data_IF_506471743777
#
_entry.id   IF_506471743777
#
_cell.length_a   1.000
_cell.length_b   1.000
_cell.length_c   1.000
_cell.angle_alpha   90.00
_cell.angle_beta   90.00
_cell.angle_gamma   90.00
#
_symmetry.space_group_name_H-M   'P 1'
#
loop_
_entity.id
_entity.type
_entity.pdbx_description
1 polymer ?
#
# COMPACT_ATOMS: atom_id res chain seq x y z
N UNK A 1 19.05 -2.34 -18.00
CA UNK A 1 19.51 -1.75 -17.33
C UNK A 1 18.59 -1.46 -16.05
N UNK A 2 18.75 -2.02 -14.96
CA UNK A 2 17.45 -1.91 -14.11
C UNK A 2 17.73 -1.93 -12.98
N UNK A 3 18.45 -0.89 -11.66
CA UNK A 3 18.51 -0.18 -10.93
C UNK A 3 19.70 1.01 -11.26
N UNK A 4 19.53 2.21 -10.25
CA UNK A 4 20.76 3.40 -10.24
C UNK A 4 21.53 2.50 -9.25
N UNK A 5 21.25 1.76 -8.12
CA UNK A 5 22.01 0.99 -6.84
C UNK A 5 21.50 -0.61 -6.99
N UNK A 6 22.53 -1.28 -6.93
CA UNK A 6 22.01 -2.79 -5.88
C UNK A 6 22.17 -2.53 -4.78
N UNK A 7 20.67 -2.18 -4.27
CA UNK A 7 20.85 -1.84 -2.91
C UNK A 7 20.51 -3.10 -2.22
N UNK A 8 20.25 -4.15 -2.31
CA UNK A 8 20.30 -5.14 -1.95
C UNK A 8 21.54 -6.16 -1.39
N UNK A 9 22.66 -5.79 -2.43
CA UNK A 9 23.91 -5.87 -2.29
C UNK A 9 25.31 -4.85 -1.35
N UNK A 10 24.32 -3.28 -1.60
CA UNK A 10 24.80 -2.52 -0.58
C UNK A 10 24.81 -2.75 0.70
N UNK A 11 23.86 -2.99 0.98
CA UNK A 11 22.57 -2.74 2.24
C UNK A 11 22.01 -4.02 2.79
N UNK A 12 22.23 -5.24 2.75
CA UNK A 12 21.39 -6.25 2.62
C UNK A 12 20.99 -6.52 4.35
N UNK A 13 21.51 -5.94 5.51
CA UNK A 13 21.02 -6.13 6.74
C UNK A 13 19.99 -4.66 7.12
N UNK A 14 20.28 -3.29 6.01
CA UNK A 14 19.13 -2.78 5.79
C UNK A 14 17.74 -3.26 5.38
N UNK A 15 18.12 -3.62 4.57
CA UNK A 15 16.91 -4.47 3.47
C UNK A 15 16.45 -5.72 4.08
N UNK A 16 16.89 -6.33 5.24
CA UNK A 16 16.59 -7.08 5.90
C UNK A 16 15.49 -6.72 7.08
N UNK A 17 15.54 -6.02 7.34
CA UNK A 17 14.52 -4.72 8.36
C UNK A 17 12.87 -4.61 7.44
N UNK A 18 13.33 -3.94 6.21
CA UNK A 18 12.18 -3.92 5.19
C UNK A 18 11.17 -5.20 5.11
N UNK A 19 12.31 -6.14 4.75
CA UNK A 19 11.59 -7.80 4.74
C UNK A 19 11.24 -8.10 5.99
N UNK A 20 11.74 -7.93 7.15
CA UNK A 20 10.85 -8.59 8.35
C UNK A 20 9.66 -7.81 8.34
N UNK A 21 9.31 -6.41 8.39
CA UNK A 21 8.00 -5.92 8.03
C UNK A 21 7.30 -6.23 7.06
N UNK A 22 7.53 -6.52 5.69
CA UNK A 22 6.70 -6.91 4.87
C UNK A 22 6.45 -8.61 5.03
N UNK A 23 7.12 -9.19 5.79
CA UNK A 23 6.68 -10.81 6.60
C UNK A 23 5.72 -10.65 7.87
N UNK A 24 5.90 -9.05 8.67
CA UNK A 24 4.88 -9.38 10.09
C UNK A 24 3.57 -8.81 8.97
N UNK A 25 3.52 -7.70 7.90
CA UNK A 25 2.37 -7.41 7.21
C UNK A 25 1.57 -8.11 6.69
N UNK A 26 1.94 -9.99 6.42
CA UNK A 26 1.83 -11.52 5.88
C UNK A 26 0.47 -11.55 7.18
N UNK A 27 0.95 -11.00 8.43
CA UNK A 27 0.36 -12.13 9.88
C UNK A 27 -0.91 -11.09 9.80
N UNK A 28 -1.07 -9.98 9.71
CA UNK A 28 -2.36 -9.14 9.70
C UNK A 28 -3.48 -9.84 9.51
N UNK A 29 -4.71 -9.74 10.09
CA UNK A 29 -5.79 -9.96 10.23
C UNK A 29 -6.51 -9.37 8.82
N UNK A 30 -6.20 -7.94 8.47
CA UNK A 30 -6.72 -7.28 7.40
C UNK A 30 -6.34 -8.23 6.20
N UNK A 31 -7.27 -8.42 5.64
CA UNK A 31 -7.74 -9.17 4.15
C UNK A 31 -6.69 -8.90 3.17
N UNK A 32 -6.34 -9.29 2.34
CA UNK A 32 -5.01 -10.16 1.20
C UNK A 32 -5.47 -9.25 0.55
N UNK A 33 -6.83 -8.95 -0.46
CA UNK A 33 -6.96 -8.40 -1.29
C UNK A 33 -7.08 -6.54 -0.90
N UNK A 34 -7.78 -6.61 0.37
CA UNK A 34 -7.71 -4.83 0.57
C UNK A 34 -6.07 -4.62 1.13
N UNK A 35 -5.16 -5.48 1.50
CA UNK A 35 -3.92 -4.98 1.70
C UNK A 35 -3.26 -4.95 0.36
N UNK A 36 -3.52 -5.56 -1.22
CA UNK A 36 -2.71 -5.18 -2.50
C UNK A 36 -3.73 -3.95 -2.97
N UNK A 37 -5.28 -3.26 -2.84
CA UNK A 37 -5.44 -2.71 -2.87
C UNK A 37 -5.28 -0.88 -2.09
N UNK A 38 -4.74 -1.15 -1.44
CA UNK A 38 -3.90 -0.29 -0.55
C UNK A 38 -3.09 0.17 -1.19
N UNK A 39 -1.72 -1.22 -1.23
CA UNK A 39 -0.27 -1.06 -2.06
C UNK A 39 -0.61 -0.02 -3.42
N UNK A 40 -1.19 -0.50 -4.08
CA UNK A 40 -1.95 0.11 -5.50
C UNK A 40 -2.54 1.63 -5.34
N UNK A 41 -3.29 1.78 -4.35
CA UNK A 41 -3.88 3.55 -4.22
C UNK A 41 -2.60 4.36 -3.78
N UNK A 42 -2.13 3.67 -2.51
CA UNK A 42 -0.49 4.18 -2.23
C UNK A 42 0.41 4.66 -3.14
N UNK A 43 0.55 3.38 -3.94
CA UNK A 43 1.69 3.83 -5.47
C UNK A 43 1.31 4.42 -6.58
N UNK A 44 -0.18 4.72 -6.26
CA UNK A 44 -0.71 5.95 -7.52
C UNK A 44 -0.31 7.08 -7.29
N UNK A 45 -0.40 7.66 -5.65
CA UNK A 45 -0.29 8.60 -5.06
C UNK A 45 1.20 9.01 -5.37
N UNK A 46 2.43 7.87 -5.07
CA UNK A 46 3.65 7.73 -4.56
C UNK A 46 4.27 7.94 -6.33
N UNK A 47 3.13 7.54 -7.38
CA UNK A 47 4.21 7.27 -8.76
C UNK A 47 4.74 6.24 -8.96
N UNK A 48 5.05 5.35 -8.35
CA UNK A 48 6.17 4.35 -8.19
C UNK A 48 5.78 3.15 -9.39
N UNK A 49 5.84 3.71 -10.44
CA UNK A 49 5.63 2.46 -11.81
C UNK A 49 5.75 1.04 -11.49
N UNK A 50 7.05 0.64 -10.42
CA UNK A 50 7.74 -0.26 -10.60
C UNK A 50 6.20 -1.39 -9.32
N UNK A 51 5.93 -0.76 -8.46
CA UNK A 51 5.08 -1.49 -7.05
C UNK A 51 3.63 -1.33 -7.67
N UNK A 52 3.27 -0.42 -8.69
CA UNK A 52 2.28 -1.04 -9.21
C UNK A 52 1.73 -1.73 -10.27
N UNK A 53 3.15 -2.49 -11.32
CA UNK A 53 3.50 -3.50 -12.25
C UNK A 53 2.83 -4.71 -11.04
N UNK A 54 3.89 -4.69 -10.04
CA UNK A 54 3.78 -5.80 -9.16
C UNK A 54 2.33 -5.70 -8.01
N UNK A 55 1.77 -4.85 -7.66
CA UNK A 55 1.16 -4.99 -6.89
C UNK A 55 -0.15 -5.43 -7.84
N UNK A 56 -0.60 -4.54 -8.51
CA UNK A 56 -1.92 -5.33 -9.75
C UNK A 56 -1.66 -6.50 -10.01
N UNK A 57 -0.56 -6.92 -10.73
CA UNK A 57 -0.11 -8.60 -10.87
C UNK A 57 -0.44 -9.40 -10.15
N UNK A 58 -0.35 -8.95 -8.40
CA UNK A 58 -0.24 -9.67 -7.34
C UNK A 58 -1.69 -10.15 -7.07
N UNK A 59 -2.60 -8.76 -7.14
CA UNK A 59 -3.37 -8.55 -6.77
C UNK A 59 -4.83 -9.50 -8.00
N UNK A 60 -4.21 -9.67 -9.19
CA UNK A 60 -4.98 -10.52 -9.98
C UNK A 60 -4.68 -12.05 -9.39
N UNK A 61 -3.58 -12.24 -9.12
CA UNK A 61 -3.31 -13.38 -8.67
C UNK A 61 -3.55 -14.14 -7.44
N UNK A 62 -4.83 -12.86 -6.65
CA UNK A 62 -5.56 -13.75 -5.46
C UNK A 62 -6.62 -13.60 -6.03
N UNK A 63 -7.57 -13.09 -6.56
CA UNK A 63 -8.58 -13.17 -7.38
C UNK A 63 -8.89 -11.95 -7.44
N UNK A 64 -8.35 -10.35 -6.94
CA UNK A 64 -9.26 -9.60 -7.12
C UNK A 64 -9.49 -8.83 -8.85
N UNK A 65 -10.74 -8.34 -9.41
CA UNK A 65 -11.34 -7.79 -10.12
C UNK A 65 -10.64 -7.02 -11.21
N UNK A 66 -10.50 -6.82 -12.36
CA UNK A 66 -9.90 -5.61 -12.85
C UNK A 66 -10.55 -4.46 -12.58
N UNK A 67 -12.14 -4.48 -13.06
CA UNK A 67 -13.00 -3.43 -12.27
C UNK A 67 -12.63 -2.82 -10.94
N UNK A 68 -12.16 -3.67 -9.94
CA UNK A 68 -11.77 -3.16 -8.83
C UNK A 68 -10.07 -2.66 -8.46
N UNK A 69 -9.42 -3.43 -9.30
CA UNK A 69 -7.82 -2.62 -9.71
C UNK A 69 -8.22 -1.32 -10.26
N UNK A 70 -8.88 -1.00 -11.55
CA UNK A 70 -8.82 -0.09 -12.05
C UNK A 70 -9.73 1.41 -11.73
N UNK A 71 -10.30 1.05 -11.01
CA UNK A 71 -11.29 2.09 -10.10
C UNK A 71 -11.12 2.31 -8.81
N UNK A 72 -9.84 2.15 -7.86
CA UNK A 72 -9.23 2.04 -6.75
C UNK A 72 -8.61 3.80 -7.18
N UNK A 73 -8.40 3.96 -7.94
CA UNK A 73 -8.36 5.61 -7.86
C UNK A 73 -9.27 6.85 -7.80
N UNK A 74 -10.50 5.85 -8.02
CA UNK A 74 -11.95 6.54 -7.78
C UNK A 74 -12.64 6.08 -6.79
N UNK A 75 -12.33 5.52 -5.80
CA UNK A 75 -12.59 4.84 -5.16
C UNK A 75 -13.96 4.93 -4.13
N UNK A 76 -13.97 6.54 -3.99
CA UNK A 76 -14.88 7.04 -3.17
C UNK A 76 -16.27 7.41 -3.97
N UNK A 77 -16.12 7.24 -5.27
CA UNK A 77 -17.43 7.65 -6.34
C UNK A 77 -18.16 5.64 -6.71
N UNK A 78 -17.14 4.86 -6.30
CA UNK A 78 -17.39 3.29 -6.42
C UNK A 78 -18.15 2.40 -5.33
N UNK A 79 -19.36 2.20 -5.84
CA UNK A 79 -20.58 1.10 -4.73
C UNK A 79 -20.12 -0.39 -4.62
N UNK A 80 -19.00 -0.61 -4.86
CA UNK A 80 -18.28 -2.02 -4.62
C UNK A 80 -17.32 -2.57 -3.72
N UNK A 81 -16.77 -1.62 -3.70
CA UNK A 81 -15.90 -1.42 -2.56
C UNK A 81 -16.94 -1.11 -1.09
N UNK A 82 -16.71 -1.93 0.06
CA UNK A 82 -17.64 -1.92 1.65
C UNK A 82 -16.73 -0.50 2.15
N UNK A 83 -17.68 0.08 3.26
CA UNK A 83 -17.46 0.92 4.01
C UNK A 83 -16.29 0.73 4.78
N UNK A 84 -16.11 -0.62 5.30
CA UNK A 84 -14.40 -1.15 5.58
C UNK A 84 -13.19 -0.46 4.59
N UNK A 85 -13.34 -1.21 3.26
CA UNK A 85 -12.43 -0.71 2.55
C UNK A 85 -12.42 0.14 1.90
N UNK A 86 -13.51 1.65 2.31
CA UNK A 86 -13.69 2.36 1.78
C UNK A 86 -12.33 3.59 2.97
N UNK A 87 -13.11 3.53 4.07
CA UNK A 87 -12.40 4.16 5.33
C UNK A 87 -10.93 3.86 5.76
N UNK A 88 -10.12 2.55 5.19
CA UNK A 88 -8.93 1.74 5.02
C UNK A 88 -8.24 2.64 3.91
N UNK A 89 -8.92 2.56 2.56
CA UNK A 89 -8.25 3.54 1.26
C UNK A 89 -8.15 4.88 2.14
N UNK A 90 -9.50 5.79 2.84
CA UNK A 90 -8.90 7.41 3.02
C UNK A 90 -7.76 7.18 4.08
N UNK A 91 -7.87 6.35 5.10
CA UNK A 91 -6.49 6.14 6.05
C UNK A 91 -5.25 6.17 5.10
N UNK A 92 -5.51 5.15 4.25
CA UNK A 92 -3.99 5.05 2.82
C UNK A 92 -3.79 6.65 2.47
N UNK A 93 -5.33 7.05 2.05
CA UNK A 93 -4.57 8.72 1.53
C UNK A 93 -3.79 9.29 2.09
N UNK A 94 -4.52 9.72 3.36
CA UNK A 94 -4.21 10.38 4.69
C UNK A 94 -2.92 10.38 5.25
N UNK A 95 -1.94 9.12 5.55
CA UNK A 95 -1.19 8.48 6.04
C UNK A 95 -0.03 9.06 4.98
N UNK A 96 -0.12 9.08 3.35
CA UNK A 96 0.60 9.02 2.45
C UNK A 96 0.52 10.66 2.34
N UNK A 97 -0.32 11.25 2.40
CA UNK A 97 -0.04 12.83 1.91
C UNK A 97 0.10 13.42 3.74
N UNK A 98 0.86 12.80 4.24
CA UNK A 98 0.53 13.32 5.90
C UNK A 98 0.81 15.11 6.19
N UNK A 99 2.15 15.30 5.46
CA UNK A 99 2.32 17.05 5.52
C UNK A 99 1.29 17.91 4.87
N UNK A 100 0.01 17.44 4.45
CA UNK A 100 -0.96 18.29 3.95
C UNK A 100 -2.04 18.15 4.62
N UNK A 101 -2.44 16.38 5.08
CA UNK A 101 -3.89 15.79 5.43
C UNK A 101 -3.65 15.62 6.46
N UNK A 102 -2.61 15.12 6.90
CA UNK A 102 -2.32 14.69 8.11
C UNK A 102 -3.86 13.36 9.03
N UNK A 103 -3.83 13.00 10.42
CA UNK A 103 -4.77 12.23 10.55
C UNK A 103 -5.64 12.35 11.50
N UNK A 104 -6.36 13.72 11.01
CA UNK A 104 -7.94 14.05 11.94
C UNK A 104 -8.20 12.54 12.60
N UNK A 105 -8.39 13.64 14.27
CA UNK A 105 -8.96 12.41 14.95
C UNK A 105 -10.43 11.98 14.82
N UNK A 106 -11.44 12.33 13.70
CA UNK A 106 -12.25 12.08 13.08
C UNK A 106 -12.42 11.01 12.28
N UNK A 107 -11.17 11.19 11.37
CA UNK A 107 -11.03 10.26 10.42
C UNK A 107 -10.49 8.69 11.23
N UNK A 108 -9.60 8.97 12.76
CA UNK A 108 -9.22 7.93 13.19
C UNK A 108 -10.69 6.94 13.73
N UNK A 109 -11.66 7.73 14.46
CA UNK A 109 -12.49 7.60 15.03
C UNK A 109 -13.64 6.52 14.08
N UNK A 110 -13.85 7.30 12.54
CA UNK A 110 -14.39 6.53 11.90
C UNK A 110 -13.71 4.85 11.22
N UNK A 111 -12.21 5.40 11.02
CA UNK A 111 -11.58 3.50 11.00
C UNK A 111 -11.87 2.62 12.39
N UNK A 112 -12.00 3.25 13.35
CA UNK A 112 -12.31 2.49 14.49
C UNK A 112 -13.58 1.76 14.61
N UNK A 113 -15.02 2.67 14.02
CA UNK A 113 -16.17 1.90 13.67
C UNK A 113 -16.19 0.41 12.97
N UNK A 114 -14.87 0.04 12.11
CA UNK A 114 -14.36 -1.25 11.48
C UNK A 114 -13.71 -1.82 11.57
N UNK A 115 -12.42 -1.38 12.32
CA UNK A 115 -11.50 -1.97 12.70
C UNK A 115 -11.41 -1.95 14.03
N UNK A 116 -10.29 -2.46 14.63
CA UNK A 116 -10.01 -2.98 15.91
C UNK A 116 -8.86 -2.48 16.36
N UNK A 117 -7.97 -1.89 17.74
CA UNK A 117 -7.09 -0.67 17.58
C UNK A 117 -5.89 -1.86 17.27
N UNK A 118 -5.64 -3.28 17.37
CA UNK A 118 -4.64 -3.87 16.47
C UNK A 118 -4.60 -3.82 15.28
N UNK A 119 -6.11 -3.98 14.56
CA UNK A 119 -5.72 -3.41 12.99
C UNK A 119 -5.77 -2.19 12.56
N UNK A 120 -5.95 -1.49 13.23
CA UNK A 120 -5.55 0.46 13.33
C UNK A 120 -4.03 0.02 13.21
N UNK A 121 -3.55 -0.03 13.62
CA UNK A 121 -1.96 -0.33 13.97
C UNK A 121 -1.46 -0.94 12.67
N UNK A 122 -2.40 -2.35 12.49
CA UNK A 122 -1.45 -3.20 11.05
C UNK A 122 -1.99 -2.32 10.38
N UNK A 123 -2.86 -1.79 9.58
CA UNK A 123 -3.26 -0.53 8.70
C UNK A 123 -2.08 0.34 8.51
N UNK A 124 -2.09 1.13 9.75
CA UNK A 124 -0.88 2.08 8.91
C UNK A 124 0.58 1.68 9.00
N UNK A 125 0.81 0.62 9.31
CA UNK A 125 2.18 -0.44 9.10
C UNK A 125 2.02 -0.54 7.66
N UNK A 126 0.69 -1.27 7.73
CA UNK A 126 0.98 -1.65 5.92
C UNK A 126 1.11 -0.46 5.11
N UNK A 127 0.21 0.72 5.19
CA UNK A 127 0.67 1.88 4.64
C UNK A 127 1.66 2.51 4.64
N UNK A 128 2.46 2.37 5.56
CA UNK A 128 3.94 3.03 5.69
C UNK A 128 4.45 1.77 5.17
N UNK A 129 4.88 0.85 5.34
CA UNK A 129 5.19 -0.87 4.16
C UNK A 129 5.43 0.08 2.93
N UNK A 130 4.35 0.36 2.33
CA UNK A 130 4.46 0.38 0.82
C UNK A 130 4.66 1.81 0.61
N UNK A 131 4.57 2.91 1.75
CA UNK A 131 5.30 3.97 1.24
C UNK A 131 6.82 4.31 1.24
N UNK A 132 7.36 3.38 2.17
CA UNK A 132 9.03 3.26 2.37
C UNK A 132 9.28 2.44 0.86
N UNK A 133 8.75 0.92 0.53
CA UNK A 133 8.78 0.61 -1.03
C UNK A 133 8.82 1.42 -1.96
N UNK A 134 8.05 2.09 -1.71
CA UNK A 134 7.96 3.34 -3.25
C UNK A 134 8.96 4.17 -3.14
N UNK A 135 9.57 4.74 -1.50
CA UNK A 135 10.48 5.92 -1.30
C UNK A 135 11.53 4.88 -2.41
N UNK A 136 12.20 3.95 -1.62
CA UNK A 136 13.24 2.92 -2.29
C UNK A 136 12.77 2.69 -3.84
N UNK A 137 12.10 2.51 -4.32
CA UNK A 137 11.96 2.11 -5.54
C UNK A 137 12.26 3.12 -6.62
N UNK A 138 11.62 4.22 -6.03
CA UNK A 138 11.43 5.31 -7.25
C UNK A 138 12.73 6.20 -6.63
N UNK A 139 13.97 6.28 -5.55
CA UNK A 139 15.17 6.44 -5.28
C UNK A 139 15.86 6.11 -6.11
N UNK A 140 15.85 4.45 -5.78
CA UNK A 140 17.20 3.72 -7.02
C UNK A 140 16.69 3.31 -8.32
N UNK A 141 15.69 4.03 -8.33
CA UNK A 141 15.34 3.79 -9.79
C UNK A 141 14.92 2.97 -10.67
N UNK A 142 13.91 2.03 -9.86
CA UNK A 142 13.06 0.80 -10.24
C UNK A 142 12.30 1.42 -11.32
N UNK A 143 12.10 0.09 -12.63
CA UNK A 143 11.27 0.57 -13.42
C UNK A 143 10.46 -0.51 -13.55
N UNK A 144 9.42 -0.09 -13.57
CA UNK A 144 8.34 -1.31 -14.44
C UNK A 144 8.81 -1.73 -16.09
N UNK A 145 9.34 -2.94 -16.05
CA UNK A 145 9.69 -3.62 -17.09
C UNK A 145 8.48 -4.62 -17.90
N UNK A 146 8.51 -5.16 -19.44
CA UNK A 146 7.68 -5.56 -19.87
C UNK A 146 7.69 -6.86 -19.26
N UNK A 147 6.71 -8.15 -19.63
CA UNK A 147 7.41 -9.27 -18.65
C UNK A 147 7.69 -10.06 -19.90
#
# INVERSE_FOLDING_TARGET
MSQRVPYYEISPDGMEIMMNMEKYTKTTTIERKLRELIKIRVSQINGCAYCLNMHSADARKMGETEQRIYCVSAWKECEFYTEAEKIALELAEHVTLIPTKGVPDELYQRVREHYDEKQYVDLVLIINQINSWNRISIAMGNRATEK
#
